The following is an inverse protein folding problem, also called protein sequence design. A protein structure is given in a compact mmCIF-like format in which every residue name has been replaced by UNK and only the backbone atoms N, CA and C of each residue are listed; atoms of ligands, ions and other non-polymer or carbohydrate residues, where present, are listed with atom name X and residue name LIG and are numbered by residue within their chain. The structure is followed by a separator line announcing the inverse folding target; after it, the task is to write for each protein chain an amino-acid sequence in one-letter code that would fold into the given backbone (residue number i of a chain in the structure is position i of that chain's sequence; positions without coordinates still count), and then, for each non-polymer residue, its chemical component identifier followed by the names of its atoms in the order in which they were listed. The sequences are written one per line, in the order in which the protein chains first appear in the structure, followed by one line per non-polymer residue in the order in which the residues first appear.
data_IF_575608732011
#
_entry.id   IF_575608732011
#
_cell.length_a   1.000
_cell.length_b   1.000
_cell.length_c   1.000
_cell.angle_alpha   90.00
_cell.angle_beta   90.00
_cell.angle_gamma   90.00
#
_symmetry.space_group_name_H-M   'P 1'
#
loop_
_entity.id
_entity.type
_entity.pdbx_description
1 polymer ?
#
# COMPACT_ATOMS: atom_id res chain seq x y z
N UNK A 1 37.62 2.78 -15.67
CA UNK A 1 36.81 1.53 -16.88
C UNK A 1 36.26 0.20 -15.78
N UNK A 2 35.27 0.09 -16.15
CA UNK A 2 34.66 -0.70 -15.97
C UNK A 2 34.44 -1.16 -14.34
N UNK A 3 32.55 -0.88 -13.97
CA UNK A 3 32.06 -1.30 -12.65
C UNK A 3 31.65 -3.08 -12.23
N UNK A 4 32.29 -3.57 -11.36
CA UNK A 4 31.48 -4.77 -10.84
C UNK A 4 30.25 -4.62 -9.71
N UNK A 5 28.73 -4.62 -9.70
CA UNK A 5 27.98 -4.70 -8.69
C UNK A 5 28.11 -6.04 -8.52
N UNK A 6 28.01 -5.87 -7.28
CA UNK A 6 27.82 -7.81 -6.46
C UNK A 6 26.19 -7.48 -6.40
N UNK A 7 25.50 -8.20 -7.07
CA UNK A 7 24.72 -9.59 -6.95
C UNK A 7 23.54 -9.43 -5.88
N UNK A 8 22.10 -8.86 -5.86
CA UNK A 8 21.27 -9.34 -5.48
C UNK A 8 21.34 -10.12 -4.06
N UNK A 9 21.04 -8.53 -3.33
CA UNK A 9 20.52 -8.90 -2.04
C UNK A 9 19.57 -8.85 -2.03
N UNK A 10 18.91 -10.56 -2.26
CA UNK A 10 17.11 -10.82 -1.83
C UNK A 10 17.39 -10.76 -0.26
N UNK A 11 16.72 -9.70 -0.10
CA UNK A 11 16.35 -9.56 1.50
C UNK A 11 14.90 -10.86 1.09
N UNK A 12 15.73 -12.24 1.87
CA UNK A 12 14.67 -13.15 2.19
C UNK A 12 14.14 -12.18 3.32
N UNK A 13 13.23 -12.44 3.15
CA UNK A 13 11.53 -12.43 3.81
C UNK A 13 11.31 -13.68 4.53
N UNK A 14 11.80 -13.90 6.03
CA UNK A 14 11.22 -15.57 5.99
C UNK A 14 9.97 -15.42 6.95
N UNK A 15 8.97 -14.22 6.44
CA UNK A 15 7.64 -13.96 6.98
C UNK A 15 7.01 -14.28 5.99
N UNK A 16 7.05 -14.70 4.78
CA UNK A 16 5.77 -14.27 3.70
C UNK A 16 4.53 -15.53 3.77
N UNK A 17 4.44 -16.02 5.22
CA UNK A 17 3.35 -16.83 5.66
C UNK A 17 2.51 -15.72 6.49
N UNK A 18 2.52 -14.95 6.86
CA UNK A 18 1.73 -13.65 7.23
C UNK A 18 1.40 -12.61 6.40
N UNK A 19 0.26 -12.94 6.01
CA UNK A 19 -0.39 -11.40 5.45
C UNK A 19 -1.03 -10.96 6.16
N UNK A 20 -0.22 -10.07 6.69
CA UNK A 20 -0.77 -9.22 8.04
C UNK A 20 -1.21 -7.85 7.24
N UNK A 21 -2.65 -7.34 7.46
CA UNK A 21 -2.65 -5.70 6.75
C UNK A 21 -1.50 -4.74 7.20
N UNK A 22 -1.95 -3.83 6.20
CA UNK A 22 -0.99 -2.64 6.05
C UNK A 22 0.65 -2.69 6.79
N UNK A 23 0.80 -3.66 6.08
CA UNK A 23 2.70 -4.26 5.89
C UNK A 23 2.93 -4.08 4.64
N UNK A 24 4.30 -4.00 3.90
CA UNK A 24 4.46 -3.95 2.53
C UNK A 24 3.98 -4.54 1.55
N UNK A 25 3.70 -4.21 0.38
CA UNK A 25 3.01 -5.15 -0.82
C UNK A 25 4.03 -6.41 -1.08
N UNK A 26 3.92 -7.53 -0.74
CA UNK A 26 4.30 -8.43 -1.30
C UNK A 26 3.80 -8.86 -2.75
N UNK A 27 5.38 -9.66 -3.80
CA UNK A 27 5.03 -9.65 -4.84
C UNK A 27 3.72 -10.94 -5.57
N UNK A 28 3.46 -11.29 -4.38
CA UNK A 28 2.17 -12.61 -4.69
C UNK A 28 0.31 -11.70 -4.56
N UNK A 29 0.82 -10.99 -3.46
CA UNK A 29 -0.17 -10.06 -3.09
C UNK A 29 -0.97 -8.81 -4.33
N UNK A 30 0.77 -8.47 -4.70
CA UNK A 30 0.37 -7.31 -5.99
C UNK A 30 -0.27 -8.76 -7.03
N UNK A 31 0.45 -9.32 -7.87
CA UNK A 31 0.00 -10.59 -8.24
C UNK A 31 -1.35 -10.62 -8.45
N UNK A 32 -1.96 -11.28 -7.26
CA UNK A 32 -3.02 -11.59 -7.01
C UNK A 32 -4.14 -10.35 -6.97
N UNK A 33 -3.95 -9.38 -6.64
CA UNK A 33 -5.00 -8.30 -6.78
C UNK A 33 -5.25 -7.74 -8.08
N UNK A 34 -3.95 -8.03 -9.12
CA UNK A 34 -4.03 -7.84 -10.74
C UNK A 34 -5.09 -9.13 -11.15
N UNK A 35 -4.81 -10.37 -10.92
CA UNK A 35 -5.84 -11.16 -11.56
C UNK A 35 -6.96 -11.32 -10.73
N UNK A 36 -7.53 -11.21 -9.81
CA UNK A 36 -8.12 -11.00 -9.20
C UNK A 36 -9.07 -9.93 -8.59
N UNK A 37 -9.23 -8.73 -8.95
CA UNK A 37 -9.22 -7.47 -7.96
C UNK A 37 -10.77 -7.54 -7.09
N UNK A 38 -11.62 -8.03 -7.44
CA UNK A 38 -12.68 -8.28 -7.00
C UNK A 38 -13.56 -7.11 -7.37
N UNK A 39 -14.39 -6.52 -6.17
CA UNK A 39 -15.12 -5.09 -5.87
C UNK A 39 -14.25 -3.62 -6.01
N UNK A 40 -14.12 -3.30 -7.28
CA UNK A 40 -12.85 -1.90 -7.19
C UNK A 40 -13.78 -0.40 -6.85
N UNK A 41 -13.75 0.07 -5.69
CA UNK A 41 -14.41 1.19 -6.00
C UNK A 41 -13.50 2.51 -5.96
N UNK A 42 -13.98 3.06 -6.92
CA UNK A 42 -12.78 4.74 -7.11
C UNK A 42 -13.16 5.81 -5.82
N UNK A 43 -11.82 5.69 -5.53
CA UNK A 43 -11.65 6.50 -4.09
C UNK A 43 -11.43 8.39 -4.63
N UNK A 44 -12.32 9.31 -4.19
CA UNK A 44 -11.49 10.43 -4.02
C UNK A 44 -10.42 10.31 -2.52
N UNK A 45 -9.47 10.22 -2.99
CA UNK A 45 -8.04 10.38 -1.89
C UNK A 45 -6.79 11.21 -2.67
N UNK A 46 -6.45 12.04 -1.89
CA UNK A 46 -5.58 13.02 -1.85
C UNK A 46 -3.89 12.70 -0.94
N UNK A 47 -3.17 13.64 -1.14
CA UNK A 47 -2.28 13.45 0.25
C UNK A 47 -2.69 14.08 1.43
N UNK A 48 -3.67 15.16 1.60
CA UNK A 48 -4.35 16.07 2.44
C UNK A 48 -4.95 14.88 3.52
N UNK A 49 -5.85 13.71 2.83
CA UNK A 49 -6.59 12.55 3.26
C UNK A 49 -5.69 11.28 4.36
N UNK A 50 -4.31 11.80 3.80
CA UNK A 50 -3.99 11.25 5.00
C UNK A 50 -3.24 11.54 6.23
N UNK A 51 -3.58 11.50 7.07
CA UNK A 51 -3.31 11.56 8.62
C UNK A 51 -1.70 11.33 9.11
N UNK A 52 -1.23 11.58 10.16
CA UNK A 52 0.26 11.53 10.50
C UNK A 52 -0.20 10.57 11.47
N UNK A 53 -0.94 9.92 11.95
CA UNK A 53 -0.74 8.62 12.65
C UNK A 53 -1.19 7.62 11.48
N UNK A 54 -0.71 7.28 9.95
CA UNK A 54 -1.39 6.81 9.14
C UNK A 54 -2.85 6.39 8.98
N UNK A 55 -4.00 6.78 9.33
CA UNK A 55 -5.37 6.89 9.00
C UNK A 55 -6.03 7.63 8.36
N UNK A 56 -6.81 7.46 7.00
CA UNK A 56 -6.79 7.65 5.63
C UNK A 56 -8.68 7.49 6.09
N UNK A 57 -9.44 8.52 5.82
CA UNK A 57 -11.15 7.87 5.62
C UNK A 57 -11.27 8.04 4.37
N UNK A 58 -11.89 6.67 3.68
CA UNK A 58 -12.47 6.86 2.15
C UNK A 58 -13.30 7.48 2.22
N UNK A 59 -13.38 8.10 0.63
CA UNK A 59 -14.50 8.90 0.04
C UNK A 59 -14.77 8.03 -1.43
N UNK A 60 -16.41 7.64 -1.80
CA UNK A 60 -16.36 6.90 -3.03
C UNK A 60 -16.16 8.28 -3.94
N UNK A 61 -15.48 8.29 -5.34
CA UNK A 61 -15.95 9.49 -6.66
C UNK A 61 -17.41 9.06 -7.13
N UNK A 62 -18.60 7.85 -6.64
CA UNK A 62 -19.64 8.15 -7.16
C UNK A 62 -20.33 7.83 -6.25
N UNK A 63 -21.65 7.93 -6.56
CA UNK A 63 -22.56 7.22 -5.65
C UNK A 63 -22.20 5.74 -5.58
N UNK A 64 -21.66 5.20 -3.95
CA UNK A 64 -21.54 4.07 -3.74
C UNK A 64 -22.50 3.84 -2.48
N UNK A 65 -23.60 2.78 -3.02
CA UNK A 65 -24.31 2.69 -1.33
C UNK A 65 -23.92 1.58 -0.30
N UNK A 66 -22.80 1.17 0.11
CA UNK A 66 -22.01 1.14 1.01
C UNK A 66 -21.25 1.88 1.26
N UNK A 67 -21.23 1.59 3.10
CA UNK A 67 -20.29 2.38 3.56
C UNK A 67 -18.65 1.79 3.63
N UNK A 68 -17.73 3.08 3.21
CA UNK A 68 -16.51 2.76 3.13
C UNK A 68 -15.84 3.06 4.71
N UNK A 69 -15.06 1.99 4.97
CA UNK A 69 -14.19 1.76 6.39
C UNK A 69 -13.05 3.16 6.47
N UNK A 70 -12.86 3.30 7.48
CA UNK A 70 -11.33 3.59 7.47
C UNK A 70 -10.23 2.90 7.85
N UNK A 71 -8.99 3.22 7.06
CA UNK A 71 -8.08 2.50 7.08
C UNK A 71 -7.12 2.93 7.03
N UNK A 72 -5.58 2.18 7.37
CA UNK A 72 -4.21 2.47 8.08
C UNK A 72 -3.60 1.95 7.45
N UNK A 73 -2.59 2.97 7.32
CA UNK A 73 -0.78 2.81 6.75
C UNK A 73 0.23 2.51 7.28
N UNK A 74 1.17 1.62 7.52
CA UNK A 74 2.35 2.07 8.31
C UNK A 74 2.87 2.99 7.33
N UNK A 75 3.08 3.41 6.33
CA UNK A 75 4.07 4.68 6.30
C UNK A 75 3.19 5.49 5.31
N UNK A 76 2.85 6.73 5.91
CA UNK A 76 1.75 7.56 5.72
C UNK A 76 2.54 8.82 4.81
N UNK A 77 3.85 8.99 5.23
CA UNK A 77 4.90 9.71 4.29
C UNK A 77 4.69 9.24 2.86
N UNK A 78 5.09 7.96 3.01
CA UNK A 78 5.42 7.57 1.52
C UNK A 78 4.05 7.57 0.49
N UNK A 79 2.85 7.18 1.35
CA UNK A 79 1.41 7.40 0.57
C UNK A 79 1.48 8.74 0.06
N UNK A 80 1.90 9.70 0.96
CA UNK A 80 1.12 11.02 1.14
C UNK A 80 2.01 11.47 -0.42
N UNK A 81 3.17 11.33 -0.82
CA UNK A 81 4.38 11.69 -1.65
C UNK A 81 3.77 11.13 -3.09
N UNK A 82 3.39 9.58 -3.12
CA UNK A 82 2.66 9.16 -3.91
C UNK A 82 1.79 9.95 -4.70
N UNK A 83 0.97 10.01 -3.60
CA UNK A 83 -0.99 10.59 -4.08
C UNK A 83 -0.34 12.05 -4.37
N UNK A 84 0.93 13.23 -3.83
CA UNK A 84 0.74 14.22 -4.76
C UNK A 84 1.63 14.07 -5.65
N UNK A 85 2.15 12.81 -6.39
CA UNK A 85 2.54 12.86 -7.97
C UNK A 85 1.56 12.36 -8.34
N UNK A 86 0.82 11.60 -7.88
CA UNK A 86 -0.50 10.69 -9.00
C UNK A 86 -1.10 11.95 -9.50
N UNK A 87 -1.90 11.99 -10.74
CA UNK A 87 -2.41 12.62 -11.25
C UNK A 87 -3.59 11.46 -11.33
N UNK A 88 -4.16 10.22 -11.25
CA UNK A 88 -4.70 9.33 -12.01
C UNK A 88 -6.14 8.89 -10.96
N UNK A 89 -6.43 7.44 -11.41
CA UNK A 89 -7.27 7.13 -10.43
C UNK A 89 -6.60 6.63 -9.30
N UNK A 90 -8.28 6.51 -8.43
CA UNK A 90 -7.78 5.41 -6.75
C UNK A 90 -8.65 4.52 -6.52
N UNK A 91 -8.34 3.42 -6.73
CA UNK A 91 -9.28 2.12 -6.57
C UNK A 91 -9.29 1.52 -4.93
N UNK A 92 -10.26 1.79 -3.91
CA UNK A 92 -10.36 0.66 -2.99
C UNK A 92 -10.32 -0.74 -3.23
N UNK A 93 -9.55 -1.61 -3.22
CA UNK A 93 -9.69 -3.13 -3.32
C UNK A 93 -10.22 -3.94 -1.89
N UNK A 94 -11.39 -3.94 -1.95
CA UNK A 94 -11.74 -4.64 -0.49
C UNK A 94 -11.31 -5.71 -0.16
N UNK A 95 -11.77 -6.95 -0.75
CA UNK A 95 -10.76 -8.06 -1.05
C UNK A 95 -9.60 -8.31 -0.71
N UNK A 96 -8.98 -7.50 -0.70
CA UNK A 96 -7.32 -7.12 -0.91
C UNK A 96 -6.93 -6.68 0.35
N UNK A 97 -7.77 -5.63 0.80
CA UNK A 97 -7.41 -4.34 1.82
C UNK A 97 -6.14 -3.43 1.31
N UNK A 98 -6.35 -3.34 -0.02
CA UNK A 98 -5.41 -2.68 -0.82
C UNK A 98 -5.88 -0.94 -1.71
N UNK A 99 -5.65 0.09 -1.48
CA UNK A 99 -5.21 0.83 -2.43
C UNK A 99 -4.97 1.02 -3.85
N UNK A 100 -5.16 1.21 -5.00
CA UNK A 100 -4.81 0.40 -6.29
C UNK A 100 -4.65 2.03 -7.24
N UNK A 101 -3.47 2.53 -7.43
CA UNK A 101 -3.14 3.70 -8.38
C UNK A 101 -3.14 3.21 -9.71
N UNK A 102 -4.49 4.45 -10.32
CA UNK A 102 -4.06 4.01 -11.32
C UNK A 102 -4.19 4.99 -12.43
N UNK A 103 -2.99 5.06 -14.22
CA UNK A 103 -3.01 6.15 -14.73
C UNK A 103 -4.34 6.33 -15.81
N UNK A 104 -3.67 7.36 -16.29
CA UNK A 104 -5.30 7.58 -17.53
C UNK A 104 -4.97 6.68 -18.90
N UNK A 105 -3.88 5.52 -18.88
CA UNK A 105 -3.93 4.64 -19.79
C UNK A 105 -4.53 2.91 -19.06
N UNK A 106 -5.12 3.48 -17.92
CA UNK A 106 -5.85 2.49 -17.34
C UNK A 106 -4.01 0.96 -16.47
N UNK A 107 -2.93 1.93 -16.40
CA UNK A 107 -1.74 1.00 -16.19
C UNK A 107 -1.62 1.50 -14.52
N UNK A 108 -1.18 0.08 -14.22
CA UNK A 108 -1.17 0.23 -12.55
C UNK A 108 0.13 1.25 -12.50
N UNK A 109 -0.13 1.99 -11.48
CA UNK A 109 1.14 2.77 -10.81
C UNK A 109 1.62 2.54 -9.68
N UNK A 110 0.73 2.06 -8.87
CA UNK A 110 1.44 1.97 -7.41
C UNK A 110 -0.01 0.72 -6.68
N UNK A 111 0.48 -0.05 -6.03
CA UNK A 111 -0.54 -0.57 -5.24
C UNK A 111 -0.13 -0.54 -4.37
N UNK A 112 -0.60 -0.08 -2.71
CA UNK A 112 -0.42 0.13 -1.32
C UNK A 112 -1.32 -1.00 -0.40
N UNK A 113 -0.93 -1.91 0.53
CA UNK A 113 -1.61 -2.47 1.39
C UNK A 113 -1.89 -1.34 2.92
N UNK A 114 -3.09 -1.29 3.20
CA UNK A 114 -3.90 -1.07 4.46
C UNK A 114 -4.00 -2.23 5.03
N UNK A 115 -4.99 -0.98 6.64
CA UNK A 115 -5.40 -2.51 7.68
C UNK A 115 -6.81 -1.53 8.01
N UNK A 116 -7.66 -2.61 8.95
CA UNK A 116 -8.70 -1.76 9.86
C UNK A 116 -8.16 -1.43 11.13
N UNK A 117 -6.72 -1.53 11.25
CA UNK A 117 -6.23 -1.64 12.45
C UNK A 117 -4.46 -1.31 12.30
N UNK A 118 -4.56 -0.15 13.36
CA UNK A 118 -3.06 0.63 13.98
C UNK A 118 -2.22 -0.65 14.44
N UNK A 119 -1.29 -0.68 13.41
CA UNK A 119 -0.19 -1.78 14.26
C UNK A 119 1.25 -1.27 14.31
N UNK A 120 2.06 -2.13 15.32
CA UNK A 120 3.34 -1.35 16.09
C UNK A 120 4.34 -0.98 15.00
N UNK A 121 4.76 0.07 14.69
CA UNK A 121 6.00 0.38 13.72
C UNK A 121 7.00 -0.14 14.13
N UNK A 122 7.44 -0.62 12.56
CA UNK A 122 8.58 -1.63 12.24
C UNK A 122 10.02 -0.88 12.21
N UNK A 123 9.89 0.06 13.88
CA UNK A 123 10.77 0.85 14.32
C UNK A 123 11.08 0.08 15.74
N UNK A 124 11.62 -1.02 15.78
CA UNK A 124 12.62 -1.85 16.66
C UNK A 124 13.61 -1.31 16.25
N UNK A 125 14.91 -0.86 17.41
CA UNK A 125 16.27 -1.22 17.22
C UNK A 125 15.95 -2.97 16.97
N UNK A 126 16.92 -3.33 15.97
CA UNK A 126 17.16 -4.73 15.58
C UNK A 126 18.08 -5.03 16.46
N UNK A 127 17.86 -6.19 17.73
CA UNK A 127 18.85 -6.93 18.37
C UNK A 127 20.04 -6.64 17.99
N UNK A 128 20.34 -5.88 19.01
CA UNK A 128 22.06 -5.28 19.21
C UNK A 128 22.84 -6.81 18.86
N UNK A 129 23.53 -7.41 18.39
CA UNK A 129 24.24 -7.89 17.75
C UNK A 129 25.79 -7.40 17.62
N UNK A 130 25.97 -7.51 19.34
CA UNK A 130 27.28 -7.22 19.67
C UNK A 130 27.88 -8.30 19.70
N UNK A 131 29.48 -8.62 19.65
CA UNK A 131 30.20 -9.77 18.50
C UNK A 131 30.43 -11.29 18.86
#
# INVERSE_FOLDING_TARGET
MLRHLPEHGSVRSEDCERYAAGHQVHWIHAKKCRQEPGQAVEILLTADDVRDDGWVGLRAAFDYAGSLPQVWTHAPDGLRDTLAAHRGRVYWLCRWHALKLVTGADRVAGLVNVSFEAGELCDGPGPDRRP
#
